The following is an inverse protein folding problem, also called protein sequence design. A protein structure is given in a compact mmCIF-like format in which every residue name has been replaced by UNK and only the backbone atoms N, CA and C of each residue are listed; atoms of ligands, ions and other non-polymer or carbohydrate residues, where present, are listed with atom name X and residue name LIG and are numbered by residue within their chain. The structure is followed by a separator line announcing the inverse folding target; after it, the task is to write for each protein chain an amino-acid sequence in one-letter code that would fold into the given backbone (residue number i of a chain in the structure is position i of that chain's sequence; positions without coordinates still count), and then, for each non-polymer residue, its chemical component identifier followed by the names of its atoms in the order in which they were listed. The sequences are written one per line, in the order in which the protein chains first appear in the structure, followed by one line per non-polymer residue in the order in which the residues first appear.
data_IF_778893635632
#
_entry.id   IF_778893635632
#
_cell.length_a   1.000
_cell.length_b   1.000
_cell.length_c   1.000
_cell.angle_alpha   90.00
_cell.angle_beta   90.00
_cell.angle_gamma   90.00
#
_symmetry.space_group_name_H-M   'P 1'
#
loop_
_entity.id
_entity.type
_entity.pdbx_description
1 polymer ?
#
# COMPACT_ATOMS: atom_id res chain seq x y z
N UNK A 1 -29.00 -51.97 -37.86
CA UNK A 1 -28.65 -52.71 -36.94
C UNK A 1 -27.28 -51.93 -35.96
N UNK A 2 -28.32 -50.72 -34.92
CA UNK A 2 -28.85 -50.88 -33.75
C UNK A 2 -27.75 -51.03 -32.46
N UNK A 3 -27.66 -50.30 -31.47
CA UNK A 3 -28.20 -49.26 -30.92
C UNK A 3 -27.04 -49.92 -29.60
N UNK A 4 -26.73 -48.88 -29.00
CA UNK A 4 -27.19 -48.46 -27.85
C UNK A 4 -26.11 -47.10 -26.84
N UNK A 5 -27.04 -46.49 -26.16
CA UNK A 5 -26.24 -45.23 -25.56
C UNK A 5 -26.80 -45.06 -24.28
N UNK A 6 -26.17 -44.87 -23.44
CA UNK A 6 -26.60 -44.29 -21.91
C UNK A 6 -25.03 -44.35 -21.30
N UNK A 7 -24.74 -42.79 -21.01
CA UNK A 7 -24.71 -41.84 -19.84
C UNK A 7 -24.11 -42.81 -18.35
N UNK A 8 -22.76 -42.07 -17.98
CA UNK A 8 -22.52 -41.42 -16.43
C UNK A 8 -21.25 -41.60 -16.11
N UNK A 9 -20.89 -40.48 -15.44
CA UNK A 9 -19.97 -40.06 -14.98
C UNK A 9 -19.10 -39.20 -14.76
N UNK A 10 -19.17 -38.10 -13.78
CA UNK A 10 -18.27 -36.39 -13.68
C UNK A 10 -16.43 -36.41 -13.40
N UNK A 11 -16.40 -35.64 -13.83
CA UNK A 11 -14.83 -35.07 -13.89
C UNK A 11 -13.62 -35.90 -12.76
N UNK A 12 -12.73 -36.44 -12.54
CA UNK A 12 -11.38 -36.69 -12.14
C UNK A 12 -10.87 -35.92 -12.13
N UNK A 13 -10.24 -35.00 -11.29
CA UNK A 13 -9.38 -33.85 -11.03
C UNK A 13 -8.03 -34.70 -11.57
N UNK A 14 -7.20 -34.15 -12.48
CA UNK A 14 -5.37 -34.68 -12.42
C UNK A 14 -4.89 -33.46 -13.04
N UNK A 15 -4.51 -32.65 -11.61
CA UNK A 15 -3.16 -31.95 -12.11
C UNK A 15 -1.89 -32.37 -12.57
N UNK A 16 -1.51 -32.43 -13.65
CA UNK A 16 -0.14 -32.66 -14.18
C UNK A 16 1.09 -31.97 -13.73
N UNK A 17 0.96 -32.06 -12.40
CA UNK A 17 2.27 -31.28 -12.35
C UNK A 17 3.44 -32.06 -13.30
N UNK A 18 4.00 -31.43 -13.88
CA UNK A 18 4.90 -31.38 -14.62
C UNK A 18 6.59 -31.51 -14.15
N UNK A 19 6.59 -32.72 -13.36
CA UNK A 19 7.78 -32.78 -12.58
C UNK A 19 9.25 -32.93 -13.65
N UNK A 20 9.38 -31.91 -13.76
CA UNK A 20 10.75 -31.78 -14.61
C UNK A 20 12.54 -32.05 -13.33
N UNK A 21 11.91 -32.90 -12.88
CA UNK A 21 13.44 -33.16 -11.79
C UNK A 21 14.99 -33.64 -13.05
N UNK A 22 15.12 -32.40 -13.45
CA UNK A 22 16.48 -33.54 -14.30
C UNK A 22 17.18 -32.38 -13.34
N UNK A 23 18.18 -33.73 -12.60
CA UNK A 23 19.20 -32.39 -11.70
C UNK A 23 20.04 -32.42 -12.61
N UNK A 24 20.49 -30.63 -12.36
CA UNK A 24 21.44 -29.55 -12.85
C UNK A 24 22.65 -29.86 -13.08
N UNK A 25 23.63 -30.14 -13.71
CA UNK A 25 25.22 -30.48 -13.56
C UNK A 25 25.35 -29.31 -12.49
N UNK A 26 26.57 -29.48 -11.78
CA UNK A 26 27.43 -28.51 -11.07
C UNK A 26 27.50 -27.18 -11.60
N UNK A 27 27.86 -27.28 -13.47
CA UNK A 27 27.92 -25.58 -13.78
C UNK A 27 26.67 -25.09 -14.47
N UNK A 28 25.54 -25.94 -13.82
CA UNK A 28 24.46 -25.42 -14.96
C UNK A 28 23.36 -24.43 -13.75
N UNK A 29 24.11 -24.89 -12.47
CA UNK A 29 23.49 -24.07 -11.09
C UNK A 29 23.53 -21.84 -12.01
N UNK A 30 22.38 -21.36 -11.87
CA UNK A 30 22.05 -20.32 -11.60
C UNK A 30 22.14 -19.90 -10.24
N UNK A 31 23.17 -19.33 -9.84
CA UNK A 31 23.62 -18.44 -8.78
C UNK A 31 23.23 -16.87 -8.57
N UNK A 32 21.65 -16.52 -7.79
CA UNK A 32 21.58 -15.20 -7.93
C UNK A 32 22.55 -14.59 -7.19
N UNK A 33 23.40 -13.34 -7.82
CA UNK A 33 24.15 -12.69 -6.39
C UNK A 33 23.81 -10.94 -6.53
N UNK A 34 23.44 -10.42 -5.53
CA UNK A 34 23.22 -9.22 -5.34
C UNK A 34 23.98 -8.68 -5.02
N UNK A 35 24.96 -7.74 -6.11
CA UNK A 35 25.77 -6.91 -5.65
C UNK A 35 25.65 -5.57 -6.13
N UNK A 36 26.73 -4.40 -6.12
CA UNK A 36 26.52 -3.17 -6.54
C UNK A 36 27.11 -3.31 -7.65
N UNK A 37 27.07 -2.11 -8.98
CA UNK A 37 27.81 -1.94 -10.28
C UNK A 37 29.12 -1.82 -10.08
N UNK A 38 29.87 -1.20 -9.17
CA UNK A 38 30.85 -1.19 -8.21
C UNK A 38 31.79 -2.36 -7.77
N UNK A 39 31.00 -3.61 -7.59
CA UNK A 39 31.42 -4.47 -7.18
C UNK A 39 31.18 -5.89 -7.35
N UNK A 40 31.93 -6.73 -7.76
CA UNK A 40 32.51 -7.54 -9.08
C UNK A 40 32.94 -6.98 -9.80
N UNK A 41 33.78 -7.41 -10.75
CA UNK A 41 34.70 -7.68 -11.75
C UNK A 41 33.79 -7.67 -13.04
N UNK A 42 32.69 -6.52 -13.12
CA UNK A 42 31.60 -6.83 -14.50
C UNK A 42 32.76 -6.20 -15.66
N UNK A 43 32.37 -7.07 -16.45
CA UNK A 43 32.24 -6.93 -18.00
C UNK A 43 32.88 -5.27 -18.34
N UNK A 44 33.90 -4.52 -18.32
CA UNK A 44 34.40 -3.18 -18.52
C UNK A 44 32.95 -2.63 -20.23
N UNK A 45 33.43 -4.16 -21.01
CA UNK A 45 32.44 -3.29 -22.36
C UNK A 45 30.79 -3.59 -22.16
N UNK A 46 30.49 -3.78 -21.17
CA UNK A 46 28.87 -4.04 -20.70
C UNK A 46 28.96 -3.18 -19.50
N UNK A 47 29.58 -2.74 -18.66
CA UNK A 47 29.36 -1.38 -17.36
C UNK A 47 28.51 -0.57 -17.55
N UNK A 48 28.56 0.42 -18.63
CA UNK A 48 28.24 1.69 -19.04
C UNK A 48 26.36 0.87 -19.15
N UNK A 49 26.18 0.19 -19.84
CA UNK A 49 24.94 -0.07 -20.66
C UNK A 49 24.24 -0.67 -19.37
N UNK A 50 24.79 -1.77 -18.06
CA UNK A 50 24.21 -1.87 -17.44
C UNK A 50 23.92 -0.32 -15.72
N UNK A 51 24.44 0.22 -15.84
CA UNK A 51 24.52 1.24 -15.13
C UNK A 51 23.62 2.20 -15.92
N UNK A 52 22.99 2.38 -17.32
CA UNK A 52 22.11 2.96 -17.40
C UNK A 52 20.87 2.13 -17.57
N UNK A 53 21.00 1.17 -17.14
CA UNK A 53 19.30 -0.13 -17.38
C UNK A 53 19.13 0.13 -15.95
N UNK A 54 20.20 0.14 -14.51
CA UNK A 54 19.43 0.20 -13.05
C UNK A 54 19.22 1.90 -13.40
N UNK A 55 19.68 2.79 -13.75
CA UNK A 55 19.73 4.04 -13.21
C UNK A 55 17.44 4.38 -13.75
N UNK A 56 17.90 3.46 -15.57
CA UNK A 56 16.47 3.76 -16.08
C UNK A 56 15.09 3.09 -15.37
N UNK A 57 15.50 2.05 -14.83
CA UNK A 57 14.33 0.65 -13.91
C UNK A 57 14.61 1.26 -12.64
N UNK A 58 15.60 2.27 -11.85
CA UNK A 58 15.38 2.90 -10.88
C UNK A 58 14.27 4.39 -10.69
N UNK A 59 14.82 5.04 -11.70
CA UNK A 59 13.79 6.11 -12.22
C UNK A 59 12.08 5.87 -12.33
N UNK A 60 12.07 4.70 -13.11
CA UNK A 60 10.98 4.24 -13.45
C UNK A 60 10.10 3.75 -12.55
N UNK A 61 10.93 2.60 -11.61
CA UNK A 61 10.09 2.40 -10.51
C UNK A 61 10.05 3.58 -9.09
N UNK A 62 10.48 4.43 -8.91
CA UNK A 62 10.47 6.41 -8.32
C UNK A 62 9.02 6.30 -8.93
N UNK A 63 9.12 6.73 -10.25
CA UNK A 63 7.80 7.23 -10.27
C UNK A 63 6.53 6.50 -10.43
N UNK A 64 6.76 5.13 -10.76
CA UNK A 64 5.45 3.96 -10.23
C UNK A 64 5.04 3.82 -8.89
N UNK A 65 5.99 4.18 -8.07
CA UNK A 65 5.24 4.46 -6.35
C UNK A 65 4.96 6.26 -6.38
N UNK A 66 5.23 7.15 -7.01
CA UNK A 66 4.63 8.21 -6.83
C UNK A 66 3.36 8.29 -7.78
N UNK A 67 3.06 7.81 -9.02
CA UNK A 67 1.71 7.78 -9.18
C UNK A 67 0.85 6.70 -9.25
N UNK A 68 1.07 5.35 -8.27
CA UNK A 68 0.31 4.69 -7.47
C UNK A 68 -0.41 5.73 -6.56
N UNK A 69 0.61 6.77 -5.78
CA UNK A 69 0.23 7.50 -4.59
C UNK A 69 -1.33 8.09 -5.20
N UNK A 70 -0.37 8.97 -6.32
CA UNK A 70 -1.18 10.07 -6.72
C UNK A 70 -3.08 9.42 -7.40
N UNK A 71 -3.07 8.13 -7.85
CA UNK A 71 -3.89 7.57 -8.48
C UNK A 71 -4.57 7.15 -6.94
N UNK A 72 -4.13 6.96 -5.92
CA UNK A 72 -5.12 6.44 -4.67
C UNK A 72 -5.68 7.93 -4.02
N UNK A 73 -4.84 8.81 -4.13
CA UNK A 73 -5.33 10.39 -3.65
C UNK A 73 -6.47 10.84 -4.20
N UNK A 74 -6.19 10.84 -5.43
CA UNK A 74 -7.29 11.45 -6.82
C UNK A 74 -8.66 10.80 -6.43
N UNK A 75 -8.35 9.23 -6.69
CA UNK A 75 -9.57 8.03 -6.70
C UNK A 75 -10.80 8.28 -5.38
N UNK A 76 -9.78 8.39 -4.62
CA UNK A 76 -10.15 8.77 -2.95
C UNK A 76 -10.94 10.19 -3.22
N UNK A 77 -10.85 10.58 -3.28
CA UNK A 77 -10.98 12.54 -3.48
C UNK A 77 -12.28 12.43 -4.36
N UNK A 78 -12.35 11.67 -5.67
CA UNK A 78 -13.22 11.94 -6.38
C UNK A 78 -14.45 10.58 -6.19
N UNK A 79 -13.92 9.71 -5.66
CA UNK A 79 -15.28 8.91 -5.24
C UNK A 79 -15.09 8.41 -3.91
N UNK A 80 -16.10 8.54 -3.27
CA UNK A 80 -16.29 7.84 -1.46
C UNK A 80 -16.63 6.66 -1.74
N UNK A 81 -16.84 5.96 -2.70
CA UNK A 81 -16.91 4.52 -2.99
C UNK A 81 -15.56 3.75 -3.38
N UNK A 82 -14.79 4.30 -3.51
CA UNK A 82 -13.69 4.14 -4.46
C UNK A 82 -13.19 2.37 -3.31
N UNK A 83 -13.06 1.25 -4.20
CA UNK A 83 -12.32 0.27 -3.38
C UNK A 83 -10.75 0.48 -3.76
N UNK A 84 -9.95 0.62 -2.88
CA UNK A 84 -8.42 0.32 -3.28
C UNK A 84 -8.04 -0.68 -3.13
N UNK A 85 -8.66 -1.76 -2.45
CA UNK A 85 -8.27 -3.64 -2.42
C UNK A 85 -8.06 -3.52 -4.34
N UNK A 86 -8.86 -3.15 -4.97
CA UNK A 86 -8.85 -3.30 -6.47
C UNK A 86 -7.45 -3.29 -7.17
N UNK A 87 -6.86 -1.80 -6.32
CA UNK A 87 -5.60 -1.14 -7.08
C UNK A 87 -5.05 -2.22 -6.09
N UNK A 88 -4.55 -3.14 -5.05
CA UNK A 88 -3.08 -3.23 -3.98
C UNK A 88 -3.23 -4.84 -4.29
N UNK A 89 -2.35 -5.02 -5.48
CA UNK A 89 -2.14 -6.20 -6.10
C UNK A 89 -0.97 -6.16 -7.31
N UNK A 90 -0.18 -7.40 -7.50
CA UNK A 90 0.65 -7.29 -8.28
C UNK A 90 0.70 -6.79 -9.39
N UNK A 91 -0.31 -7.34 -10.14
CA UNK A 91 -1.00 -7.00 -11.53
C UNK A 91 -1.21 -4.93 -11.93
N UNK A 92 -1.67 -4.68 -11.21
CA UNK A 92 -1.95 -3.34 -11.28
C UNK A 92 -0.52 -2.80 -10.67
N UNK A 93 0.23 -2.75 -10.09
CA UNK A 93 1.73 -2.31 -9.89
C UNK A 93 2.46 -2.35 -11.06
N UNK A 94 2.12 -3.32 -11.83
CA UNK A 94 2.92 -3.71 -13.05
C UNK A 94 2.69 -3.45 -14.15
N UNK A 95 1.37 -3.21 -14.07
CA UNK A 95 0.65 -1.94 -15.30
C UNK A 95 0.90 -1.09 -15.29
N UNK A 96 0.51 -0.28 -13.72
CA UNK A 96 1.63 1.29 -13.48
C UNK A 96 2.70 1.29 -14.03
N UNK A 97 3.91 0.34 -13.89
CA UNK A 97 5.13 0.22 -13.96
C UNK A 97 5.36 0.56 -15.49
N UNK A 98 4.29 -0.57 -15.76
CA UNK A 98 4.50 -0.05 -17.60
C UNK A 98 4.28 0.88 -18.38
N UNK A 99 3.23 1.64 -17.68
CA UNK A 99 2.32 2.68 -18.43
C UNK A 99 3.59 3.71 -18.02
N UNK A 100 4.58 3.78 -17.31
CA UNK A 100 5.59 4.79 -16.98
C UNK A 100 6.99 4.34 -18.03
N UNK A 101 6.55 3.42 -19.44
CA UNK A 101 7.51 3.01 -20.47
C UNK A 101 7.02 3.50 -21.67
N UNK A 102 7.93 4.03 -22.49
CA UNK A 102 7.36 3.62 -23.82
C UNK A 102 7.70 1.94 -24.91
N UNK A 103 6.36 1.06 -24.26
CA UNK A 103 7.32 0.16 -24.55
C UNK A 103 5.60 -0.08 -25.62
N UNK A 104 5.65 -0.85 -26.83
CA UNK A 104 4.72 -1.26 -27.54
C UNK A 104 3.69 -2.82 -26.56
N UNK A 105 2.66 -2.35 -26.55
CA UNK A 105 2.31 -3.28 -25.74
C UNK A 105 0.50 -4.25 -26.45
N UNK A 106 0.78 -5.30 -26.05
CA UNK A 106 -0.18 -6.74 -27.08
C UNK A 106 -1.34 -6.37 -26.03
N UNK A 107 -2.58 -7.06 -26.93
CA UNK A 107 -3.66 -7.23 -26.56
C UNK A 107 -3.54 -7.72 -25.27
N UNK A 108 -4.56 -7.18 -24.34
CA UNK A 108 -5.06 -7.38 -23.10
C UNK A 108 -6.20 -7.79 -22.98
N UNK A 109 -6.73 -9.01 -21.81
CA UNK A 109 -7.65 -9.78 -21.15
C UNK A 109 -8.56 -8.38 -20.99
N UNK A 110 -9.44 -8.60 -20.83
CA UNK A 110 -11.04 -7.73 -20.45
C UNK A 110 -10.27 -6.80 -18.66
N UNK A 111 -9.98 -7.82 -17.76
CA UNK A 111 -9.29 -7.20 -16.58
C UNK A 111 -8.27 -6.43 -16.19
N UNK A 112 -7.40 -6.81 -17.28
CA UNK A 112 -6.22 -5.93 -17.61
C UNK A 112 -6.16 -4.84 -18.56
N UNK A 113 -7.26 -4.47 -19.72
CA UNK A 113 -7.77 -3.55 -20.39
C UNK A 113 -8.31 -2.73 -19.59
N UNK A 114 -8.99 -3.13 -18.39
CA UNK A 114 -9.98 -2.21 -17.86
C UNK A 114 -9.13 -1.32 -16.49
N UNK A 115 -8.03 -2.15 -15.92
CA UNK A 115 -6.78 -1.46 -15.25
C UNK A 115 -6.25 -0.42 -16.01
N UNK A 116 -5.78 -0.39 -17.25
CA UNK A 116 -5.30 0.28 -18.13
C UNK A 116 -6.17 1.62 -18.51
N UNK A 117 -7.25 1.11 -18.42
CA UNK A 117 -7.48 2.36 -18.67
C UNK A 117 -7.94 3.16 -17.80
N UNK A 118 -8.34 2.60 -16.27
CA UNK A 118 -8.30 3.37 -15.27
C UNK A 118 -7.45 3.96 -14.80
N UNK A 119 -5.95 3.85 -14.61
CA UNK A 119 -4.49 4.36 -14.58
C UNK A 119 -4.75 5.54 -15.88
N UNK A 120 -4.67 5.29 -17.22
CA UNK A 120 -5.08 6.02 -17.95
C UNK A 120 -5.85 7.59 -17.31
N UNK A 121 -6.66 7.44 -17.13
CA UNK A 121 -7.64 8.06 -16.41
C UNK A 121 -6.88 9.42 -15.70
N UNK A 122 -5.84 9.27 -15.06
CA UNK A 122 -4.86 10.16 -13.94
C UNK A 122 -3.09 10.47 -14.37
N UNK A 123 -2.88 9.46 -15.53
CA UNK A 123 -1.78 9.74 -16.39
C UNK A 123 -1.15 11.11 -16.66
N UNK A 124 -1.89 11.50 -17.78
CA UNK A 124 -1.40 12.56 -18.73
C UNK A 124 -0.86 13.78 -17.63
N UNK A 125 -2.31 13.92 -16.24
CA UNK A 125 -2.09 15.19 -15.36
C UNK A 125 -0.86 14.83 -14.52
N UNK A 126 -0.65 13.51 -14.34
CA UNK A 126 0.56 13.21 -13.23
C UNK A 126 1.98 13.56 -14.28
N UNK A 127 2.14 13.01 -15.91
CA UNK A 127 3.08 13.16 -16.44
C UNK A 127 3.33 15.02 -16.65
N UNK A 128 2.22 15.68 -16.89
CA UNK A 128 2.13 17.04 -16.74
C UNK A 128 2.80 17.62 -15.83
N UNK A 129 2.33 17.31 -14.47
CA UNK A 129 2.66 17.97 -13.04
C UNK A 129 4.13 17.42 -13.07
N UNK A 130 4.25 16.16 -12.87
CA UNK A 130 6.21 16.01 -12.51
C UNK A 130 6.72 16.05 -14.31
N UNK A 131 6.74 16.43 -15.05
CA UNK A 131 7.66 16.56 -16.11
C UNK A 131 8.31 15.61 -16.43
N UNK A 132 7.86 14.32 -15.86
CA UNK A 132 8.41 12.86 -16.17
C UNK A 132 7.86 12.99 -17.87
N UNK A 133 9.04 12.24 -18.46
CA UNK A 133 9.42 11.72 -20.01
C UNK A 133 9.20 10.26 -20.04
N UNK A 134 8.32 9.18 -20.10
CA UNK A 134 8.63 7.90 -20.23
C UNK A 134 9.57 7.54 -21.30
N UNK A 135 11.14 6.44 -20.72
CA UNK A 135 11.68 6.28 -21.41
C UNK A 135 11.35 5.04 -22.23
N UNK A 136 11.87 5.12 -23.65
CA UNK A 136 12.05 4.02 -24.46
C UNK A 136 12.79 2.98 -23.89
N UNK A 137 11.88 1.27 -23.18
CA UNK A 137 12.15 0.21 -22.86
C UNK A 137 11.95 -0.79 -23.53
N UNK A 138 12.65 -1.71 -23.73
CA UNK A 138 12.74 -2.72 -24.98
C UNK A 138 12.04 -4.23 -24.01
N UNK A 139 12.57 -3.91 -22.70
CA UNK A 139 12.33 -5.13 -21.69
C UNK A 139 10.66 -4.93 -20.39
N UNK A 140 10.14 -4.11 -21.06
CA UNK A 140 9.14 -3.32 -20.33
C UNK A 140 8.28 -4.56 -19.14
N UNK A 141 7.95 -5.30 -20.41
CA UNK A 141 6.89 -6.44 -19.49
C UNK A 141 7.62 -7.19 -18.81
N UNK A 142 9.18 -7.83 -18.89
CA UNK A 142 9.38 -8.31 -17.93
C UNK A 142 9.90 -8.11 -17.05
N UNK A 143 10.36 -6.59 -16.52
CA UNK A 143 10.87 -5.46 -15.58
C UNK A 143 9.62 -5.39 -14.63
N UNK A 144 8.55 -4.88 -15.32
CA UNK A 144 7.33 -4.83 -14.90
C UNK A 144 6.99 -5.29 -13.63
N UNK A 145 6.82 -7.36 -14.24
CA UNK A 145 6.30 -8.28 -13.51
C UNK A 145 7.20 -8.43 -12.24
N UNK A 146 8.35 -8.49 -12.29
CA UNK A 146 9.44 -8.29 -11.10
C UNK A 146 9.60 -6.70 -10.56
N UNK A 147 9.54 -5.74 -10.96
CA UNK A 147 9.29 -4.43 -9.92
C UNK A 147 7.87 -4.14 -9.29
N UNK A 148 7.18 -4.79 -10.58
CA UNK A 148 5.64 -4.43 -9.53
C UNK A 148 5.37 -5.47 -8.33
N UNK A 149 5.76 -6.61 -8.59
CA UNK A 149 5.76 -7.51 -7.22
C UNK A 149 6.97 -6.93 -6.33
N UNK A 150 7.71 -6.49 -6.36
CA UNK A 150 8.69 -5.65 -5.10
C UNK A 150 7.80 -4.66 -5.23
N UNK A 151 7.17 -3.46 -5.56
CA UNK A 151 6.45 -2.63 -5.23
C UNK A 151 5.36 -3.42 -4.18
N UNK A 152 4.59 -3.93 -4.72
CA UNK A 152 3.50 -4.82 -3.99
C UNK A 152 4.02 -5.47 -2.68
N UNK A 153 5.18 -5.79 -2.56
CA UNK A 153 5.83 -6.50 -1.35
C UNK A 153 6.25 -5.62 -0.31
N UNK A 154 6.91 -4.70 -0.85
CA UNK A 154 7.51 -3.37 -0.26
C UNK A 154 6.07 -2.42 0.25
N UNK A 155 4.92 -2.61 -0.25
CA UNK A 155 3.59 -1.67 0.12
C UNK A 155 3.24 -2.48 1.05
N UNK A 156 3.02 -3.67 1.41
CA UNK A 156 2.25 -4.82 2.19
C UNK A 156 2.78 -4.70 3.30
N UNK A 157 4.56 -4.85 2.92
CA UNK A 157 4.88 -4.94 4.58
C UNK A 157 5.14 -3.74 5.33
N UNK A 158 5.00 -2.60 4.21
CA UNK A 158 5.09 -1.15 4.70
C UNK A 158 3.90 -1.24 5.76
N UNK A 159 3.04 -1.35 5.27
CA UNK A 159 1.48 -0.72 5.87
C UNK A 159 1.62 -2.00 7.12
N UNK A 160 2.30 -3.39 7.19
CA UNK A 160 2.25 -3.88 7.97
C UNK A 160 3.03 -3.46 9.05
N UNK A 161 4.11 -3.05 8.88
CA UNK A 161 5.30 -2.46 9.82
C UNK A 161 4.62 -1.23 10.45
N UNK A 162 4.22 -0.23 9.70
CA UNK A 162 4.38 1.35 10.27
C UNK A 162 2.65 1.51 10.20
N UNK A 163 1.84 0.75 9.80
CA UNK A 163 0.01 1.33 10.32
C UNK A 163 0.37 1.58 11.51
N UNK A 164 0.64 0.57 12.47
CA UNK A 164 0.19 1.33 13.88
C UNK A 164 1.09 2.57 14.48
N UNK A 165 2.29 2.96 13.56
CA UNK A 165 2.73 4.44 13.68
C UNK A 165 1.88 5.40 13.80
N UNK A 166 1.36 5.41 12.35
CA UNK A 166 1.25 5.97 11.34
C UNK A 166 -0.01 6.36 12.47
N UNK A 167 -1.05 5.45 12.50
CA UNK A 167 -2.41 5.67 13.19
C UNK A 167 -2.21 6.36 14.64
N UNK A 168 -1.29 6.20 15.61
CA UNK A 168 -0.69 6.48 16.49
C UNK A 168 -0.76 8.08 16.77
N UNK A 169 0.11 8.50 15.61
CA UNK A 169 0.27 9.88 14.98
C UNK A 169 -1.03 10.80 14.71
N UNK A 170 -1.69 9.93 13.43
CA UNK A 170 -3.18 10.83 13.58
C UNK A 170 -3.94 10.79 14.29
N UNK A 171 -3.85 9.91 15.76
CA UNK A 171 -4.52 9.75 16.33
C UNK A 171 -3.98 10.97 17.71
N UNK A 172 -3.02 11.04 18.05
CA UNK A 172 -2.07 12.15 18.75
C UNK A 172 -2.64 13.80 17.83
N UNK A 173 -2.40 13.31 16.90
CA UNK A 173 -3.18 14.78 16.21
C UNK A 173 -4.20 15.21 16.20
N UNK A 174 -5.22 14.01 16.02
CA UNK A 174 -6.66 14.25 16.11
C UNK A 174 -7.27 14.92 17.55
N UNK A 175 -6.41 14.11 18.54
CA UNK A 175 -6.87 14.54 20.02
C UNK A 175 -5.86 15.75 20.53
N UNK A 176 -5.60 16.44 19.77
CA UNK A 176 -4.65 17.95 20.14
C UNK A 176 -3.67 17.72 20.83
N UNK A 177 -3.29 16.26 21.37
CA UNK A 177 -2.53 15.69 22.73
C UNK A 177 -1.27 17.20 22.56
N UNK A 178 -0.38 17.44 21.90
CA UNK A 178 0.56 18.21 22.16
C UNK A 178 0.20 19.85 22.63
N UNK A 179 -1.19 20.13 21.87
CA UNK A 179 -1.58 21.28 22.13
C UNK A 179 -2.43 21.41 23.54
N UNK A 180 -3.25 20.27 24.14
CA UNK A 180 -3.57 19.96 25.69
C UNK A 180 -3.01 19.65 26.34
N UNK A 181 -1.58 19.19 26.15
CA UNK A 181 -0.28 18.76 27.55
C UNK A 181 0.14 20.48 27.66
N UNK A 182 0.19 21.11 26.45
CA UNK A 182 1.45 22.75 26.36
C UNK A 182 0.07 23.83 27.42
N UNK A 183 -1.15 23.21 27.38
CA UNK A 183 -2.34 24.46 27.79
C UNK A 183 -2.16 23.92 29.51
N UNK A 184 -2.85 22.62 29.61
CA UNK A 184 -3.07 22.12 31.09
C UNK A 184 -1.58 22.61 32.01
N UNK A 185 -0.46 22.09 31.38
CA UNK A 185 1.01 22.74 31.94
C UNK A 185 0.79 24.33 32.68
N UNK A 186 1.01 24.99 31.23
CA UNK A 186 0.87 26.42 31.09
C UNK A 186 -0.32 27.17 32.25
N UNK A 187 -1.71 26.62 32.48
CA UNK A 187 -2.64 26.47 33.56
C UNK A 187 -2.18 26.29 35.07
N UNK A 188 -1.57 25.16 35.24
CA UNK A 188 -1.59 24.71 36.87
C UNK A 188 0.13 25.52 36.87
N UNK A 189 0.89 25.77 35.99
CA UNK A 189 2.02 26.36 36.32
C UNK A 189 1.38 27.65 36.94
N UNK A 190 0.63 28.52 36.48
CA UNK A 190 -0.09 29.53 36.63
C UNK A 190 -0.80 29.50 38.43
N UNK A 191 -1.61 28.27 38.61
CA UNK A 191 -1.82 27.94 39.91
C UNK A 191 -0.45 27.93 40.90
N UNK A 192 0.69 28.07 40.51
CA UNK A 192 1.68 27.75 41.55
C UNK A 192 1.85 25.80 41.97
N UNK A 193 1.09 25.10 41.40
CA UNK A 193 1.53 23.75 41.78
C UNK A 193 2.70 23.06 41.35
N UNK A 194 3.61 22.46 42.20
CA UNK A 194 4.79 21.78 41.70
C UNK A 194 5.11 20.83 40.40
N UNK A 195 6.12 20.71 39.49
CA UNK A 195 6.14 20.06 38.59
C UNK A 195 6.05 18.32 38.13
N UNK A 196 6.06 17.51 39.71
CA UNK A 196 5.52 16.83 40.35
C UNK A 196 3.98 16.21 39.59
N UNK A 197 3.25 17.57 40.29
CA UNK A 197 1.88 17.07 40.55
C UNK A 197 0.93 17.63 39.11
N UNK A 198 1.81 18.49 38.24
CA UNK A 198 1.23 18.85 37.21
C UNK A 198 1.39 17.71 36.15
N UNK A 199 3.02 16.95 36.27
CA UNK A 199 3.06 15.83 35.35
C UNK A 199 2.16 14.29 35.94
N UNK A 200 1.48 14.33 37.06
CA UNK A 200 0.66 13.57 37.20
C UNK A 200 -0.27 13.93 36.62
N UNK A 201 -0.94 15.08 36.67
CA UNK A 201 -2.18 15.62 35.98
C UNK A 201 -2.14 15.33 34.70
N UNK A 202 -0.99 15.87 34.13
CA UNK A 202 -1.22 15.41 32.43
C UNK A 202 -1.24 14.35 32.27
N UNK A 203 -0.97 12.78 32.85
CA UNK A 203 -0.72 12.02 32.71
C UNK A 203 -2.24 11.16 32.77
N UNK A 204 -3.33 11.84 34.05
CA UNK A 204 -4.38 11.15 34.65
C UNK A 204 -5.14 11.61 33.39
N UNK A 205 -5.15 12.76 32.86
CA UNK A 205 -6.33 13.49 31.96
C UNK A 205 -6.12 13.44 30.32
N UNK A 206 -4.76 13.09 29.93
CA UNK A 206 -4.64 13.15 28.16
C UNK A 206 -4.00 12.08 28.28
N UNK A 207 -2.87 11.39 28.99
CA UNK A 207 -1.83 10.89 28.50
C UNK A 207 -2.60 9.38 28.66
N UNK A 208 -3.16 8.99 30.12
CA UNK A 208 -3.44 7.90 30.18
C UNK A 208 -4.68 7.68 29.12
N UNK A 209 -5.78 8.46 29.24
CA UNK A 209 -6.95 8.47 28.37
C UNK A 209 -6.46 8.11 26.40
N UNK A 210 -5.38 8.77 25.79
CA UNK A 210 -5.10 8.55 24.89
C UNK A 210 -4.24 7.49 24.47
N UNK A 211 -3.38 6.95 25.29
CA UNK A 211 -3.05 5.62 25.72
C UNK A 211 -4.13 4.65 25.59
N UNK A 212 -4.90 4.43 26.54
CA UNK A 212 -6.09 3.60 26.09
C UNK A 212 -7.26 3.73 25.21
N UNK A 213 -7.58 4.40 24.63
CA UNK A 213 -7.70 4.77 23.08
C UNK A 213 -6.61 4.22 22.44
N UNK A 214 -5.50 4.39 22.50
CA UNK A 214 -4.64 3.39 21.13
C UNK A 214 -4.80 2.06 21.30
N UNK A 215 -4.70 1.69 22.42
CA UNK A 215 -5.05 0.16 22.82
C UNK A 215 -5.83 -0.28 22.10
N UNK A 216 -7.20 0.21 22.44
CA UNK A 216 -8.20 -0.17 22.15
C UNK A 216 -8.42 -0.48 20.15
N UNK A 217 -8.18 0.58 19.64
CA UNK A 217 -8.05 0.73 17.96
C UNK A 217 -6.83 -0.15 17.71
N UNK A 218 -5.68 -0.29 18.51
CA UNK A 218 -4.80 -1.27 18.19
C UNK A 218 -5.27 -2.88 18.18
N UNK A 219 -6.06 -3.02 19.23
CA UNK A 219 -6.72 -4.70 19.98
C UNK A 219 -7.86 -4.81 18.46
N UNK A 220 -8.62 -3.42 18.28
CA UNK A 220 -9.81 -4.40 17.31
C UNK A 220 -9.24 -3.99 15.79
N UNK A 221 -7.43 -3.47 15.93
CA UNK A 221 -7.03 -3.77 14.09
C UNK A 221 -6.41 -5.28 13.81
N UNK A 222 -5.46 -5.48 15.78
CA UNK A 222 -5.24 -6.76 15.30
C UNK A 222 -6.55 -7.71 15.30
N UNK A 223 -7.33 -7.82 15.91
CA UNK A 223 -8.51 -8.72 15.42
C UNK A 223 -8.78 -8.76 14.06
N UNK A 224 -8.80 -7.59 13.49
CA UNK A 224 -9.43 -7.51 12.10
C UNK A 224 -8.09 -8.12 11.48
N UNK A 225 -6.74 -7.98 11.58
CA UNK A 225 -5.63 -8.42 10.89
C UNK A 225 -5.80 -10.42 11.05
N UNK A 226 -5.50 -10.40 12.31
CA UNK A 226 -5.92 -11.82 12.50
C UNK A 226 -7.07 -12.54 12.02
N UNK A 227 -8.01 -12.33 11.75
CA UNK A 227 -9.42 -13.03 11.19
C UNK A 227 -9.19 -13.29 9.86
N UNK A 228 -8.26 -12.32 8.99
CA UNK A 228 -7.94 -12.66 7.53
C UNK A 228 -9.07 -12.25 6.67
N UNK A 229 -9.21 -11.39 6.14
CA UNK A 229 -9.96 -11.24 4.81
C UNK A 229 -11.47 -11.48 4.92
N UNK A 230 -12.62 -11.69 5.75
CA UNK A 230 -14.08 -11.71 5.26
C UNK A 230 -14.91 -11.19 6.33
N UNK A 231 -14.12 -10.17 7.35
CA UNK A 231 -15.45 -9.82 8.05
C UNK A 231 -15.04 -7.78 8.31
N UNK A 232 -14.77 -7.46 6.92
CA UNK A 232 -14.35 -5.92 6.97
C UNK A 232 -15.94 -5.70 6.83
N UNK A 233 -16.99 -5.77 6.49
CA UNK A 233 -18.09 -5.12 6.35
C UNK A 233 -19.20 -5.25 7.61
N UNK A 234 -19.28 -6.45 8.39
CA UNK A 234 -19.88 -7.10 9.02
C UNK A 234 -19.36 -6.25 10.37
N UNK A 235 -18.13 -5.73 10.62
CA UNK A 235 -17.56 -4.93 11.67
C UNK A 235 -17.83 -4.19 11.47
N UNK A 236 -17.64 -3.13 10.82
CA UNK A 236 -18.11 -1.73 10.42
C UNK A 236 -19.46 -1.23 10.60
N UNK A 237 -20.62 -2.25 10.70
CA UNK A 237 -22.00 -1.93 11.33
C UNK A 237 -21.89 -1.96 13.16
N UNK A 238 -21.35 -3.23 13.27
CA UNK A 238 -21.27 -3.84 15.09
C UNK A 238 -20.64 -2.19 15.49
N UNK A 239 -19.13 -2.08 14.96
CA UNK A 239 -19.02 -1.03 15.87
C UNK A 239 -18.70 0.17 15.83
N UNK A 240 -20.08 0.63 14.53
CA UNK A 240 -20.89 2.02 14.80
C UNK A 240 -21.73 2.18 15.51
N UNK A 241 -22.70 1.03 15.86
CA UNK A 241 -23.75 0.93 16.69
C UNK A 241 -22.98 0.98 18.53
N UNK A 242 -22.08 0.73 18.05
CA UNK A 242 -21.14 0.73 20.15
C UNK A 242 -20.72 1.85 20.33
N UNK A 243 -20.69 2.48 19.17
CA UNK A 243 -19.73 4.05 19.01
C UNK A 243 -20.74 5.19 19.00
N UNK A 244 -22.03 4.94 18.40
CA UNK A 244 -23.08 6.05 18.13
C UNK A 244 -23.65 6.20 19.10
N UNK A 245 -22.95 6.11 20.90
CA UNK A 245 -23.83 6.60 21.80
C UNK A 245 -23.07 7.76 22.65
N UNK A 246 -22.07 8.31 21.26
CA UNK A 246 -21.57 9.39 21.88
C UNK A 246 -21.33 10.28 20.79
N UNK A 247 -21.59 11.41 20.57
CA UNK A 247 -22.03 12.18 19.79
C UNK A 247 -20.83 13.44 18.85
N UNK A 248 -19.91 13.10 20.22
CA UNK A 248 -18.26 13.57 19.86
C UNK A 248 -17.86 12.98 18.88
N UNK A 249 -17.80 11.04 18.81
CA UNK A 249 -16.90 10.70 18.37
C UNK A 249 -17.79 10.10 16.62
N UNK A 250 -18.78 10.50 16.24
CA UNK A 250 -19.05 10.27 15.02
C UNK A 250 -18.54 11.45 13.82
N UNK A 251 -18.33 12.67 14.58
CA UNK A 251 -17.56 13.49 14.40
C UNK A 251 -15.92 13.24 13.60
N UNK A 252 -15.34 12.28 14.56
CA UNK A 252 -14.02 11.94 14.84
C UNK A 252 -13.67 10.93 13.72
N UNK A 253 -14.74 9.49 13.13
CA UNK A 253 -14.42 8.53 12.32
C UNK A 253 -14.66 9.07 10.63
N UNK A 254 -15.56 10.36 10.26
CA UNK A 254 -15.44 11.23 9.02
C UNK A 254 -14.21 11.73 9.03
N UNK A 255 -13.78 12.51 9.95
CA UNK A 255 -12.37 13.10 9.99
C UNK A 255 -10.87 11.94 9.85
N UNK A 256 -11.29 11.12 10.48
CA UNK A 256 -10.06 9.60 10.39
C UNK A 256 -10.15 9.57 8.94
N UNK A 257 -11.01 9.17 8.38
CA UNK A 257 -11.10 8.92 6.68
C UNK A 257 -10.82 9.60 6.16
N UNK A 258 -10.54 11.26 6.06
CA UNK A 258 -10.66 12.44 5.07
C UNK A 258 -9.02 12.72 5.98
N UNK A 259 -7.83 11.96 7.20
CA UNK A 259 -7.09 12.27 7.43
C UNK A 259 -5.84 11.16 6.97
N UNK A 260 -6.63 9.72 6.79
CA UNK A 260 -5.90 9.06 6.18
C UNK A 260 -6.07 8.81 5.13
N UNK A 261 -7.25 9.36 3.99
CA UNK A 261 -7.02 9.31 2.82
C UNK A 261 -6.24 10.21 2.06
N UNK A 262 -5.63 11.27 2.90
CA UNK A 262 -4.84 12.49 2.90
C UNK A 262 -5.85 13.80 2.64
N UNK A 263 -5.31 14.64 3.50
CA UNK A 263 -5.41 16.26 3.73
C UNK A 263 -4.76 16.78 5.19
N UNK A 264 -3.29 16.62 5.17
CA UNK A 264 -2.65 18.19 5.60
C UNK A 264 -2.91 19.10 4.83
N UNK A 265 -3.89 19.73 4.36
CA UNK A 265 -3.91 21.08 3.84
C UNK A 265 -3.82 22.23 5.01
N UNK A 266 -2.85 23.03 5.20
CA UNK A 266 -2.16 23.58 6.50
C UNK A 266 -1.89 25.05 5.24
N UNK A 267 -1.95 26.40 4.93
CA UNK A 267 -2.73 27.28 5.74
C UNK A 267 -2.76 28.00 4.71
N UNK A 268 -4.05 28.66 4.24
CA UNK A 268 -3.80 30.17 4.80
C UNK A 268 -5.73 30.19 4.93
#
# INVERSE_FOLDING_TARGET
MDSDRSLSGTPGTSGSNMSTSSSLAPGDRIISVKSSIDGIGWDPERRERLEEYVVTVHNITTHAYSLSKYIFLRAIQEDENFDIRRCINRDFFAEVWLKLTRYARGRAGGRTAATRAFIDTYLDDYLEVTGFVPPDFRYGQQASLIEGAKIFTSYSNNVQMRLGSHLRQAVNHLLCIRQRKAELIAYRRREGLIDALIKAEVYREITEPATRFKELIEGYLKILYWTNYLCLIASHYAALELLATQPSIQKFFVKIFLVVGGLIVKIR
#
